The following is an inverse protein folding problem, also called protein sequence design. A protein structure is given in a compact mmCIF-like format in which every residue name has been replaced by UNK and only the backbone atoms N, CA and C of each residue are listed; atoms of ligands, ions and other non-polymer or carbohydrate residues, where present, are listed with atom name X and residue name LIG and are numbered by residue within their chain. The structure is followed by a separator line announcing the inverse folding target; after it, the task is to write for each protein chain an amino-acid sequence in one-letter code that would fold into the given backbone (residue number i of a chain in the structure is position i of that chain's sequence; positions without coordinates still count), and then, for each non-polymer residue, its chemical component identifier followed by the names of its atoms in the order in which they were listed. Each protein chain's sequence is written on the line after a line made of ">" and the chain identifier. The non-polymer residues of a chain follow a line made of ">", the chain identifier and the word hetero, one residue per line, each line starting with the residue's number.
data_IF_567034517615
#
_entry.id   IF_567034517615
#
_cell.length_a   1.000
_cell.length_b   1.000
_cell.length_c   1.000
_cell.angle_alpha   90.00
_cell.angle_beta   90.00
_cell.angle_gamma   90.00
#
_symmetry.space_group_name_H-M   'P 1'
#
loop_
_entity.id
_entity.type
_entity.pdbx_description
1 polymer ?
#
# COMPACT_ATOMS: atom_id res chain seq x y z
N UNK A 1 1.30 20.30 0.38
CA UNK A 1 1.82 20.07 1.28
C UNK A 1 0.91 18.40 1.54
N UNK A 2 1.83 17.80 1.83
CA UNK A 2 1.86 15.97 1.32
C UNK A 2 1.15 15.38 2.55
N UNK A 3 -0.47 15.15 2.22
CA UNK A 3 -1.36 14.46 3.63
C UNK A 3 -0.72 12.88 3.66
N UNK A 4 -0.31 12.82 4.33
CA UNK A 4 0.29 11.76 5.27
C UNK A 4 -0.92 11.35 6.31
N UNK A 5 -1.22 9.77 5.67
CA UNK A 5 -2.27 8.91 6.45
C UNK A 5 -1.91 7.94 7.46
N UNK A 6 -1.76 7.52 8.36
CA UNK A 6 -1.63 6.49 9.32
C UNK A 6 -2.90 5.85 9.64
N UNK A 7 -2.64 4.46 9.69
CA UNK A 7 -3.35 3.34 9.90
C UNK A 7 -3.45 3.06 11.48
N UNK A 8 -4.47 2.54 11.94
CA UNK A 8 -4.79 1.53 13.02
C UNK A 8 -4.53 -0.18 12.39
N UNK A 9 -4.33 -0.77 13.68
CA UNK A 9 -4.02 -2.03 13.25
C UNK A 9 -5.25 -2.52 13.94
N UNK A 10 -5.83 -3.72 12.92
CA UNK A 10 -6.69 -4.34 12.94
C UNK A 10 -7.18 -4.51 14.70
N UNK A 11 -6.27 -5.09 15.80
CA UNK A 11 -6.32 -5.51 16.92
C UNK A 11 -7.24 -4.68 18.00
N UNK A 12 -8.31 -3.48 17.46
CA UNK A 12 -8.53 -2.30 18.25
C UNK A 12 -9.59 -2.76 18.17
N UNK A 13 -10.35 -2.79 16.84
CA UNK A 13 -11.81 -2.98 16.39
C UNK A 13 -12.63 -4.02 16.81
N UNK A 14 -12.26 -4.69 17.92
CA UNK A 14 -13.52 -6.32 18.11
C UNK A 14 -15.04 -5.49 18.83
N UNK A 15 -15.07 -4.02 18.97
CA UNK A 15 -17.04 -3.88 19.51
C UNK A 15 -17.54 -2.96 18.00
N UNK A 16 -18.31 -3.51 16.91
CA UNK A 16 -19.56 -2.68 16.54
C UNK A 16 -20.10 -4.01 16.15
N UNK A 17 -21.46 -4.05 16.23
CA UNK A 17 -22.19 -4.65 15.62
C UNK A 17 -22.24 -4.49 14.09
N UNK A 18 -22.84 -5.12 13.43
CA UNK A 18 -23.16 -6.06 11.97
C UNK A 18 -24.53 -5.35 12.14
N UNK A 19 -24.99 -4.36 11.03
CA UNK A 19 -26.53 -4.12 11.05
C UNK A 19 -26.84 -3.31 9.99
N UNK A 20 -27.04 -3.97 8.88
CA UNK A 20 -27.77 -3.06 7.98
C UNK A 20 -26.93 -2.80 6.85
N UNK A 21 -26.44 -2.92 6.24
CA UNK A 21 -25.17 -2.29 5.22
C UNK A 21 -25.54 -3.14 3.44
N UNK A 22 -26.34 -4.14 3.30
CA UNK A 22 -25.94 -4.73 2.46
C UNK A 22 -26.88 -3.99 1.09
N UNK A 23 -28.11 -3.87 1.84
CA UNK A 23 -29.72 -3.14 1.24
C UNK A 23 -28.47 -1.67 0.61
N UNK A 24 -28.25 -1.06 0.87
CA UNK A 24 -27.41 0.29 0.53
C UNK A 24 -26.29 0.23 -0.49
N UNK A 25 -25.47 -0.98 -0.46
CA UNK A 25 -24.56 -1.40 -1.08
C UNK A 25 -24.72 -1.51 -2.50
N UNK A 26 -26.31 -2.35 -2.39
CA UNK A 26 -26.88 -2.90 -4.19
C UNK A 26 -27.59 -1.66 -4.80
N UNK A 27 -28.06 -0.77 -3.78
CA UNK A 27 -28.85 -0.13 -4.59
C UNK A 27 -27.79 0.78 -5.67
N UNK A 28 -26.25 1.17 -4.74
CA UNK A 28 -25.52 2.20 -4.96
C UNK A 28 -25.41 1.84 -6.33
N UNK A 29 -24.70 0.46 -6.47
CA UNK A 29 -24.08 -0.25 -7.61
C UNK A 29 -25.00 0.01 -8.78
N UNK A 30 -26.44 -0.24 -8.64
CA UNK A 30 -27.71 -0.12 -9.89
C UNK A 30 -28.01 1.22 -10.64
N UNK A 31 -27.39 2.00 -9.03
CA UNK A 31 -27.07 3.73 -10.13
C UNK A 31 -26.00 4.18 -10.40
N UNK A 32 -25.03 3.48 -11.10
CA UNK A 32 -23.96 3.82 -11.12
C UNK A 32 -22.87 5.20 -10.23
N UNK A 33 -23.06 5.12 -8.76
CA UNK A 33 -22.59 5.65 -8.25
C UNK A 33 -20.98 4.90 -7.91
N UNK A 34 -19.99 5.62 -8.62
CA UNK A 34 -18.69 5.49 -8.19
C UNK A 34 -18.44 5.04 -6.72
N UNK A 35 -18.28 4.23 -5.97
CA UNK A 35 -17.86 3.90 -4.47
C UNK A 35 -16.30 4.08 -4.12
N UNK A 36 -16.06 4.72 -5.59
CA UNK A 36 -14.81 5.32 -4.73
C UNK A 36 -13.49 3.66 -4.57
N UNK A 37 -12.04 4.28 -4.38
CA UNK A 37 -11.25 3.41 -4.28
C UNK A 37 -11.23 3.17 -2.30
N UNK A 38 -11.21 1.86 -1.75
CA UNK A 38 -10.78 1.98 -0.29
C UNK A 38 -10.00 1.03 0.20
N UNK A 39 -8.87 1.59 0.62
CA UNK A 39 -7.56 0.75 0.93
C UNK A 39 -7.75 0.88 2.76
N UNK A 40 -7.48 -0.77 2.71
CA UNK A 40 -7.51 -1.15 4.09
C UNK A 40 -6.19 -1.80 4.60
N UNK A 41 -5.37 -1.16 5.39
CA UNK A 41 -3.98 -1.61 5.74
C UNK A 41 -4.12 -2.77 6.97
N UNK A 42 -3.70 -4.01 6.60
CA UNK A 42 -3.73 -5.55 7.24
C UNK A 42 -2.17 -5.64 8.66
N UNK A 43 -1.23 -4.61 8.18
CA UNK A 43 0.31 -4.99 9.11
C UNK A 43 0.98 -4.86 8.06
N UNK A 44 2.71 -4.77 8.29
CA UNK A 44 3.59 -5.35 7.52
C UNK A 44 3.28 -3.89 6.33
N UNK A 45 3.56 -4.83 5.22
CA UNK A 45 3.59 -4.42 3.70
C UNK A 45 1.71 -4.57 2.86
N UNK A 46 0.70 -5.35 3.44
CA UNK A 46 -0.35 -6.08 3.83
C UNK A 46 -1.47 -5.15 3.19
N UNK A 47 -2.06 -5.17 2.16
CA UNK A 47 -3.03 -3.75 1.73
C UNK A 47 -4.26 -5.02 1.32
N UNK A 48 -5.26 -4.03 1.51
CA UNK A 48 -6.20 -4.86 0.88
C UNK A 48 -6.92 -3.74 -0.20
N UNK A 49 -6.86 -3.50 -1.70
CA UNK A 49 -7.63 -2.30 -2.41
C UNK A 49 -8.58 -2.68 -3.08
N UNK A 50 -9.81 -2.23 -2.94
CA UNK A 50 -11.36 -2.43 -3.09
C UNK A 50 -11.61 -1.51 -3.63
N UNK A 51 -12.00 -1.59 -4.99
CA UNK A 51 -12.82 -0.58 -5.96
C UNK A 51 -14.35 -0.96 -6.54
N UNK A 52 -15.26 -1.07 -6.31
CA UNK A 52 -16.83 -1.81 -6.76
C UNK A 52 -16.71 -2.93 -6.09
N UNK A 53 -16.41 -3.83 -7.25
CA UNK A 53 -16.57 -5.18 -6.79
C UNK A 53 -15.42 -6.07 -6.61
N UNK A 54 -13.97 -5.11 -7.66
CA UNK A 54 -12.40 -5.40 -7.88
C UNK A 54 -12.10 -5.49 -5.88
N UNK A 55 -11.70 -6.52 -5.80
CA UNK A 55 -10.54 -6.86 -4.65
C UNK A 55 -9.06 -6.79 -5.14
N UNK A 56 -8.34 -6.13 -4.80
CA UNK A 56 -6.86 -6.42 -4.78
C UNK A 56 -6.02 -6.59 -3.72
N UNK A 57 -5.43 -7.83 -3.48
CA UNK A 57 -4.79 -7.92 -1.70
C UNK A 57 -2.93 -8.01 -2.39
N UNK A 58 -2.17 -7.05 -1.54
CA UNK A 58 -0.87 -7.09 -2.02
C UNK A 58 -0.03 -7.50 -0.61
N UNK A 59 0.62 -8.33 -0.59
CA UNK A 59 1.96 -8.53 0.51
C UNK A 59 1.05 -9.71 1.44
N UNK A 60 -0.14 -10.44 1.54
CA UNK A 60 -0.85 -11.36 2.66
C UNK A 60 0.61 -11.85 3.34
N UNK A 61 0.65 -11.96 4.48
CA UNK A 61 1.39 -12.60 5.56
C UNK A 61 0.83 -13.52 6.48
N UNK A 62 1.90 -14.68 7.09
CA UNK A 62 1.09 -15.65 7.47
C UNK A 62 1.26 -15.11 9.22
N UNK A 63 0.77 -15.92 10.15
CA UNK A 63 0.23 -15.60 11.45
C UNK A 63 1.67 -15.78 12.69
N UNK A 64 2.80 -16.41 11.69
CA UNK A 64 4.13 -16.35 12.21
C UNK A 64 4.51 -14.59 12.59
N UNK A 65 4.40 -13.72 12.20
CA UNK A 65 4.99 -12.52 12.05
C UNK A 65 4.08 -11.83 13.01
N UNK A 66 3.37 -12.69 13.83
CA UNK A 66 2.65 -12.06 15.48
C UNK A 66 0.93 -11.77 15.47
N UNK A 67 1.05 -11.06 14.00
CA UNK A 67 -0.05 -10.36 13.60
C UNK A 67 -1.07 -11.74 13.03
N UNK A 68 -2.25 -11.39 13.17
CA UNK A 68 -3.58 -11.86 12.39
C UNK A 68 -3.04 -11.98 11.16
N UNK A 69 -3.34 -13.04 10.41
CA UNK A 69 -3.18 -13.32 9.26
C UNK A 69 -4.45 -12.85 8.63
N UNK A 70 -3.90 -12.29 7.27
CA UNK A 70 -5.60 -12.04 6.25
C UNK A 70 -6.34 -12.66 5.58
N UNK A 71 -7.57 -12.55 5.77
CA UNK A 71 -8.32 -13.92 5.15
C UNK A 71 -9.56 -12.76 4.62
N UNK A 72 -9.59 -12.79 3.23
CA UNK A 72 -10.67 -11.88 2.23
C UNK A 72 -10.50 -12.52 1.13
N UNK A 73 -11.99 -12.28 0.32
CA UNK A 73 -12.00 -12.97 -1.13
C UNK A 73 -11.11 -11.78 -1.84
N UNK A 74 -10.55 -12.22 -3.06
CA UNK A 74 -9.27 -11.40 -3.52
C UNK A 74 -9.83 -11.73 -4.82
N UNK A 75 -9.55 -10.94 -6.30
CA UNK A 75 -9.93 -10.92 -7.67
C UNK A 75 -8.33 -10.95 -7.96
N UNK A 76 -7.43 -10.36 -7.42
CA UNK A 76 -6.00 -10.28 -7.88
C UNK A 76 -5.66 -10.30 -6.36
N UNK A 77 -4.40 -11.05 -6.48
CA UNK A 77 -3.39 -11.24 -5.30
C UNK A 77 -1.80 -10.73 -5.67
N UNK A 78 -1.29 -9.66 -5.60
CA UNK A 78 0.10 -9.39 -5.59
C UNK A 78 1.25 -9.40 -4.45
N UNK A 79 2.79 -10.50 -4.75
CA UNK A 79 3.32 -10.43 -3.50
C UNK A 79 4.80 -9.76 -4.88
N UNK A 80 5.37 -8.79 -3.49
CA UNK A 80 6.36 -8.00 -4.09
C UNK A 80 7.48 -8.86 -4.18
N UNK A 81 7.48 -9.23 -3.06
CA UNK A 81 8.45 -11.10 -3.31
C UNK A 81 8.51 -12.08 -2.57
N UNK A 82 9.25 -12.75 -2.15
CA UNK A 82 9.15 -14.28 -2.22
C UNK A 82 9.56 -14.70 -0.36
N UNK A 83 9.08 -13.61 0.24
CA UNK A 83 9.30 -14.16 2.17
C UNK A 83 8.04 -13.87 2.67
N UNK A 84 8.26 -14.86 4.11
CA UNK A 84 7.12 -15.51 4.04
C UNK A 84 6.10 -14.27 4.99
N UNK A 85 6.24 -13.34 4.77
CA UNK A 85 5.85 -12.31 5.54
C UNK A 85 5.46 -11.16 4.51
N UNK A 86 5.04 -11.89 3.06
CA UNK A 86 4.58 -10.97 2.19
C UNK A 86 4.17 -11.79 0.89
N UNK A 87 4.05 -13.11 1.11
CA UNK A 87 3.86 -14.13 0.34
C UNK A 87 2.93 -15.38 0.26
N UNK A 88 2.14 -15.10 1.83
CA UNK A 88 1.14 -15.77 2.11
C UNK A 88 0.04 -15.79 1.31
N UNK A 89 -0.27 -16.27 -0.38
CA UNK A 89 -1.77 -15.88 -0.80
C UNK A 89 -2.32 -17.45 -0.84
N UNK A 90 -2.33 -18.04 0.07
CA UNK A 90 -2.89 -19.29 0.18
C UNK A 90 -4.22 -18.86 1.72
N UNK A 91 -3.75 -17.44 2.26
CA UNK A 91 -4.48 -17.11 3.40
C UNK A 91 -6.13 -16.25 2.55
N UNK A 92 -5.62 -16.13 1.35
CA UNK A 92 -6.73 -15.51 0.29
C UNK A 92 -8.20 -16.32 -0.51
N UNK A 93 -9.25 -15.96 -0.55
CA UNK A 93 -9.93 -16.93 -1.07
C UNK A 93 -10.58 -16.02 -2.27
N UNK A 94 -11.39 -16.77 -3.52
CA UNK A 94 -11.73 -16.57 -4.59
C UNK A 94 -11.30 -16.99 -5.29
N UNK A 95 -10.05 -17.60 -5.50
CA UNK A 95 -9.30 -18.05 -6.70
C UNK A 95 -8.90 -17.14 -7.29
N UNK A 96 -7.89 -15.89 -6.89
CA UNK A 96 -7.25 -14.72 -7.48
C UNK A 96 -6.37 -14.92 -8.78
N UNK A 97 -6.23 -14.20 -9.59
CA UNK A 97 -5.37 -14.14 -10.60
C UNK A 97 -3.64 -13.95 -9.85
N UNK A 98 -2.76 -14.61 -9.50
CA UNK A 98 -1.62 -14.27 -8.76
C UNK A 98 -0.60 -13.50 -9.72
N UNK A 99 0.06 -12.31 -9.66
CA UNK A 99 1.03 -11.88 -9.76
C UNK A 99 2.23 -11.48 -8.72
N UNK A 100 3.56 -12.22 -9.41
CA UNK A 100 5.01 -12.75 -7.89
C UNK A 100 5.74 -11.93 -8.88
N UNK A 101 5.77 -11.08 -9.46
CA UNK A 101 7.32 -10.56 -10.11
C UNK A 101 6.75 -9.57 -11.35
N UNK A 102 8.23 -8.49 -11.72
CA UNK A 102 7.67 -7.32 -12.42
C UNK A 102 7.06 -7.69 -14.07
N UNK A 103 6.86 -7.13 -14.28
CA UNK A 103 5.70 -7.09 -16.28
C UNK A 103 4.22 -6.38 -15.90
N UNK A 104 3.49 -6.28 -17.24
CA UNK A 104 2.63 -5.61 -17.09
C UNK A 104 1.49 -6.40 -17.88
N UNK A 105 0.44 -5.99 -16.47
CA UNK A 105 -0.72 -6.58 -16.90
C UNK A 105 -2.11 -6.24 -16.76
N UNK A 106 -2.91 -6.76 -17.64
CA UNK A 106 -4.03 -5.93 -17.37
C UNK A 106 -5.19 -6.76 -16.83
N UNK A 107 -6.21 -6.74 -15.38
CA UNK A 107 -7.42 -8.35 -15.44
C UNK A 107 -7.98 -7.26 -14.70
N UNK A 108 -9.03 -7.61 -15.01
CA UNK A 108 -10.39 -6.97 -14.50
C UNK A 108 -10.71 -5.27 -14.41
N UNK A 109 -10.00 -5.06 -15.38
CA UNK A 109 -10.04 -3.68 -15.58
C UNK A 109 -8.88 -2.47 -14.65
N UNK A 110 -8.30 -3.30 -14.05
CA UNK A 110 -7.17 -2.86 -13.20
C UNK A 110 -5.73 -2.83 -14.12
N UNK A 111 -4.96 -1.85 -14.48
CA UNK A 111 -3.96 -1.67 -14.82
C UNK A 111 -2.63 -2.25 -13.82
N UNK A 112 -1.90 -3.10 -14.07
CA UNK A 112 -0.58 -3.18 -13.05
C UNK A 112 0.78 -3.29 -13.66
N UNK A 113 1.63 -2.82 -13.33
CA UNK A 113 2.73 -2.36 -13.61
C UNK A 113 3.83 -3.06 -12.53
N UNK A 114 4.14 -4.02 -12.93
CA UNK A 114 5.77 -4.95 -11.41
C UNK A 114 6.87 -3.89 -12.46
N UNK A 115 7.79 -3.12 -11.52
CA UNK A 115 9.01 -2.67 -11.81
C UNK A 115 9.57 -3.62 -10.80
N UNK A 116 11.03 -4.15 -11.64
CA UNK A 116 12.04 -5.12 -10.37
C UNK A 116 12.64 -3.80 -9.99
N UNK A 117 13.42 -4.05 -8.73
CA UNK A 117 14.01 -3.68 -7.48
C UNK A 117 14.65 -3.94 -6.49
N UNK A 118 15.40 -3.62 -5.83
CA UNK A 118 15.99 -4.57 -5.04
C UNK A 118 15.98 -4.04 -3.28
N UNK A 119 15.91 -5.35 -2.52
CA UNK A 119 15.45 -5.26 -1.29
C UNK A 119 16.50 -5.00 0.08
N UNK A 120 17.95 -4.36 -0.95
CA UNK A 120 18.68 -3.85 -0.26
C UNK A 120 19.84 -2.91 -1.37
N UNK A 121 20.84 -1.78 -0.31
CA UNK A 121 21.81 -1.20 -1.17
C UNK A 121 23.14 -1.64 -1.87
N UNK A 122 22.55 -2.82 -1.77
CA UNK A 122 23.94 -4.23 -2.88
C UNK A 122 22.90 -4.97 -4.07
N UNK A 123 22.38 -4.37 -4.62
CA UNK A 123 21.87 -5.00 -5.76
C UNK A 123 21.07 -6.03 -5.48
N UNK A 124 20.52 -6.19 -4.66
CA UNK A 124 19.44 -7.57 -3.54
C UNK A 124 20.80 -8.81 -2.89
N UNK A 125 21.99 -8.88 -3.16
CA UNK A 125 22.89 -9.73 -2.81
C UNK A 125 22.56 -9.79 -1.27
N UNK A 126 22.12 -9.62 -0.42
CA UNK A 126 21.69 -9.84 0.76
C UNK A 126 20.32 -10.58 1.20
N UNK A 127 18.94 -9.43 -0.20
CA UNK A 127 17.86 -9.69 0.76
C UNK A 127 16.92 -10.49 -0.94
N UNK A 128 18.03 -10.09 -1.98
CA UNK A 128 17.10 -10.28 -2.87
C UNK A 128 16.44 -9.62 -3.94
N UNK A 129 15.72 -9.23 -4.65
CA UNK A 129 14.72 -8.79 -5.17
C UNK A 129 13.51 -8.56 -4.95
N UNK A 130 12.86 -7.15 -4.63
CA UNK A 130 11.79 -6.25 -4.63
C UNK A 130 10.59 -5.90 -5.91
N UNK A 131 9.56 -6.33 -6.09
CA UNK A 131 8.93 -5.63 -7.27
C UNK A 131 7.90 -4.57 -6.55
N UNK A 132 8.35 -3.39 -6.99
CA UNK A 132 7.44 -1.87 -6.81
C UNK A 132 6.16 -2.28 -7.93
N UNK A 133 4.71 -2.43 -7.18
CA UNK A 133 3.75 -2.44 -8.21
C UNK A 133 2.84 -0.81 -7.91
N UNK A 134 2.89 -0.35 -9.31
CA UNK A 134 2.09 0.51 -9.65
C UNK A 134 0.54 -0.07 -10.33
N UNK A 135 0.02 0.20 -9.69
CA UNK A 135 -1.43 -0.29 -9.65
C UNK A 135 -2.76 1.13 -10.41
N UNK A 136 -3.14 1.19 -11.18
CA UNK A 136 -4.28 1.79 -11.83
C UNK A 136 -5.26 1.20 -12.08
N UNK A 137 -6.33 1.73 -10.82
CA UNK A 137 -7.79 1.26 -11.23
C UNK A 137 -8.64 2.73 -11.24
N UNK A 138 -9.70 3.01 -11.86
CA UNK A 138 -10.52 4.17 -12.25
C UNK A 138 -9.87 5.08 -12.11
N UNK A 139 -8.70 5.25 -12.99
CA UNK A 139 -7.83 6.46 -13.01
C UNK A 139 -7.41 7.17 -11.82
N UNK A 140 -6.86 6.24 -10.52
CA UNK A 140 -5.90 6.55 -9.73
C UNK A 140 -5.09 5.43 -9.70
N UNK A 141 -4.03 6.60 -9.63
CA UNK A 141 -2.74 5.45 -9.87
C UNK A 141 -1.82 5.41 -8.38
N UNK A 142 -1.90 4.15 -7.75
CA UNK A 142 -1.91 3.89 -6.14
C UNK A 142 -0.02 2.73 -6.76
N UNK A 143 0.99 3.34 -5.72
CA UNK A 143 2.25 2.73 -5.70
C UNK A 143 2.66 1.71 -4.59
N UNK A 144 2.54 0.86 -4.70
CA UNK A 144 2.90 0.11 -3.57
C UNK A 144 4.90 -0.20 -3.84
N UNK A 145 5.88 0.04 -2.59
CA UNK A 145 7.21 0.42 -2.61
C UNK A 145 7.30 -1.48 -2.56
N UNK A 146 6.51 -2.15 -1.58
CA UNK A 146 7.13 -3.30 -1.03
C UNK A 146 8.63 -3.20 -0.11
N UNK A 147 9.15 -3.94 0.04
CA UNK A 147 10.23 -3.84 0.70
C UNK A 147 11.49 -3.30 0.13
N UNK A 148 11.00 -2.20 -0.61
CA UNK A 148 12.18 -1.16 -1.46
C UNK A 148 13.30 -0.97 -0.36
N UNK A 149 14.57 -1.02 -0.85
CA UNK A 149 15.81 -0.98 0.00
C UNK A 149 16.80 -0.29 -0.63
N UNK A 150 16.65 0.26 -2.05
CA UNK A 150 18.08 0.66 -2.42
C UNK A 150 18.79 2.17 -2.03
N UNK A 151 19.54 2.30 -2.29
CA UNK A 151 19.80 4.29 -2.14
C UNK A 151 18.87 4.92 -2.90
N UNK A 152 18.16 5.85 -1.97
CA UNK A 152 17.04 6.71 -2.20
C UNK A 152 18.08 8.17 -3.06
N UNK A 153 17.83 8.88 -4.29
CA UNK A 153 18.62 9.54 -4.63
C UNK A 153 18.24 10.05 -6.32
N UNK A 154 18.86 11.44 -6.46
CA UNK A 154 19.21 11.25 -8.17
C UNK A 154 19.08 9.99 -9.42
N UNK A 155 19.53 8.83 -9.01
CA UNK A 155 20.01 7.98 -10.03
C UNK A 155 18.89 7.31 -9.36
N UNK A 156 17.28 7.08 -8.90
CA UNK A 156 16.37 5.90 -9.08
C UNK A 156 15.80 5.84 -10.22
N UNK A 157 16.28 4.49 -11.05
CA UNK A 157 16.05 4.25 -12.12
C UNK A 157 14.23 4.28 -12.34
N UNK A 158 13.67 3.72 -11.23
CA UNK A 158 12.30 3.49 -11.55
C UNK A 158 11.19 4.53 -11.42
N UNK A 159 11.94 6.12 -11.50
CA UNK A 159 10.98 7.09 -11.09
C UNK A 159 10.40 7.64 -12.49
N UNK A 160 11.14 7.30 -13.26
CA UNK A 160 10.95 7.24 -15.00
C UNK A 160 10.02 6.71 -15.22
N UNK A 161 9.68 5.52 -14.79
CA UNK A 161 8.46 4.35 -14.98
C UNK A 161 7.45 4.54 -14.67
N UNK A 162 7.50 4.82 -13.25
CA UNK A 162 6.38 4.80 -12.59
C UNK A 162 5.57 6.56 -12.91
N UNK A 163 6.49 7.67 -13.24
CA UNK A 163 5.32 8.97 -13.75
C UNK A 163 4.26 9.38 -12.77
N UNK A 164 3.94 9.79 -12.91
CA UNK A 164 2.68 10.42 -11.76
C UNK A 164 2.19 9.42 -10.60
N UNK A 165 2.04 9.58 -9.79
CA UNK A 165 1.52 8.97 -8.39
C UNK A 165 0.33 9.61 -8.25
N UNK A 166 -0.84 8.77 -7.72
CA UNK A 166 -1.93 9.57 -6.30
C UNK A 166 -1.59 9.38 -5.21
N UNK A 167 -1.34 7.76 -4.94
CA UNK A 167 -1.04 7.33 -3.97
C UNK A 167 0.22 6.83 -3.58
N UNK A 168 0.69 6.71 -2.55
CA UNK A 168 2.25 5.98 -2.31
C UNK A 168 2.15 5.07 -1.06
N UNK A 169 2.47 3.92 -1.25
CA UNK A 169 2.69 3.00 -0.15
C UNK A 169 4.22 2.86 -0.17
N UNK A 170 4.72 3.60 1.20
CA UNK A 170 6.35 3.57 1.27
C UNK A 170 6.60 2.82 2.70
N UNK A 171 7.42 1.97 2.69
CA UNK A 171 7.84 1.28 3.96
C UNK A 171 8.97 3.05 4.48
N UNK A 172 8.82 2.41 5.57
CA UNK A 172 9.31 3.67 6.70
C UNK A 172 10.11 3.10 7.56
N UNK A 173 9.99 1.62 8.11
CA UNK A 173 10.54 1.25 9.30
C UNK A 173 12.28 0.77 9.48
N UNK A 174 12.62 1.01 8.37
CA UNK A 174 14.52 0.64 8.40
C UNK A 174 14.51 -0.76 8.29
N UNK A 175 15.50 -0.92 9.24
CA UNK A 175 16.29 -2.31 9.28
C UNK A 175 16.93 -3.31 7.85
N UNK A 176 15.12 -3.55 7.65
CA UNK A 176 15.39 -4.20 6.18
C UNK A 176 15.01 -3.62 5.05
N UNK A 177 14.47 -2.17 4.91
CA UNK A 177 13.97 -1.27 3.86
C UNK A 177 14.62 -0.18 4.48
N UNK A 178 14.57 0.73 3.16
CA UNK A 178 14.40 1.75 3.75
C UNK A 178 14.19 2.79 4.72
N UNK A 179 14.86 3.77 5.89
CA UNK A 179 14.07 4.40 6.66
C UNK A 179 13.94 5.62 6.55
N UNK A 180 12.94 6.11 7.56
CA UNK A 180 12.20 6.94 7.37
C UNK A 180 12.47 8.34 6.93
N UNK A 181 13.78 8.76 6.89
CA UNK A 181 14.28 9.67 5.92
C UNK A 181 14.33 9.87 4.73
N UNK A 182 15.08 8.75 4.59
CA UNK A 182 15.05 7.91 2.96
C UNK A 182 13.59 8.08 2.00
N UNK A 183 12.75 7.29 3.10
CA UNK A 183 11.19 7.22 2.47
C UNK A 183 10.90 8.62 2.37
N UNK A 184 10.85 9.67 3.33
CA UNK A 184 10.49 11.15 3.13
C UNK A 184 11.30 11.78 2.12
N UNK A 185 12.57 11.16 1.89
CA UNK A 185 13.17 11.95 0.69
C UNK A 185 12.82 11.19 -0.80
N UNK A 186 12.20 10.01 -0.63
CA UNK A 186 11.76 9.44 -2.11
C UNK A 186 10.35 10.04 -2.08
N UNK A 187 9.66 10.49 -1.09
CA UNK A 187 8.31 10.91 -1.56
C UNK A 187 8.36 12.10 -1.63
N UNK A 188 9.21 13.21 -1.28
CA UNK A 188 9.39 14.32 -2.10
C UNK A 188 9.52 14.59 -3.73
N UNK A 189 10.37 12.78 -4.53
CA UNK A 189 10.92 12.83 -5.86
C UNK A 189 9.55 12.38 -6.31
N UNK A 190 8.93 11.47 -5.65
CA UNK A 190 7.93 10.66 -6.14
C UNK A 190 6.64 12.07 -6.18
N UNK A 191 6.61 13.17 -5.19
CA UNK A 191 5.18 14.13 -4.77
C UNK A 191 3.96 13.54 -5.02
N UNK A 192 3.58 12.76 -4.88
CA UNK A 192 2.15 11.78 -4.83
C UNK A 192 0.97 13.05 -3.87
N UNK A 193 -0.09 12.84 -3.95
CA UNK A 193 -1.17 13.49 -3.48
C UNK A 193 -1.48 12.84 -1.85
N UNK A 194 -1.51 11.86 -1.66
CA UNK A 194 -1.38 10.97 -0.22
C UNK A 194 -0.15 10.08 -0.30
N UNK A 195 0.33 10.05 0.65
CA UNK A 195 1.31 8.92 1.66
C UNK A 195 0.92 8.07 2.70
N UNK A 196 0.82 6.62 2.32
CA UNK A 196 0.77 6.09 3.41
C UNK A 196 1.96 5.05 3.72
N UNK A 197 2.28 5.20 4.99
CA UNK A 197 3.52 4.77 5.47
C UNK A 197 3.41 3.32 6.13
N UNK A 198 4.21 2.45 5.66
CA UNK A 198 3.93 0.89 5.71
C UNK A 198 5.29 0.26 6.42
N UNK A 199 5.16 -1.07 6.68
CA UNK A 199 6.76 -1.60 7.37
C UNK A 199 7.34 -1.41 8.29
N UNK A 200 6.45 -0.64 9.38
CA UNK A 200 6.83 0.06 10.70
C UNK A 200 6.79 -0.92 12.01
N UNK A 201 7.23 -0.68 12.48
CA UNK A 201 6.95 -1.48 14.29
C UNK A 201 5.58 -0.96 14.97
N UNK A 202 4.57 -2.12 15.09
CA UNK A 202 3.25 -1.81 15.34
C UNK A 202 2.93 -3.28 16.59
N UNK A 203 2.09 -2.79 17.36
CA UNK A 203 1.24 -3.85 18.40
C UNK A 203 1.38 -5.19 18.26
N UNK A 204 1.83 -6.50 18.41
CA UNK A 204 2.01 -7.28 18.05
C UNK A 204 2.92 -8.05 16.80
N UNK A 205 3.14 -7.07 16.34
CA UNK A 205 4.51 -7.63 15.16
C UNK A 205 5.72 -8.01 16.18
N UNK A 206 6.26 -9.16 15.11
CA UNK A 206 7.58 -9.85 15.97
C UNK A 206 8.96 -9.73 14.97
N UNK A 207 8.37 -9.43 14.28
CA UNK A 207 9.57 -8.56 12.97
C UNK A 207 10.14 -7.18 13.72
N UNK A 208 11.38 -7.38 13.53
CA UNK A 208 12.09 -6.01 14.47
C UNK A 208 11.87 -4.73 13.61
N UNK A 209 11.00 -3.95 13.61
CA UNK A 209 11.34 -2.76 12.95
C UNK A 209 11.46 -1.32 13.55
N UNK A 210 11.77 -0.41 13.07
CA UNK A 210 11.71 1.20 13.47
C UNK A 210 10.21 1.44 13.49
N UNK A 211 10.26 2.57 14.08
CA UNK A 211 8.74 3.43 14.39
C UNK A 211 8.58 4.15 13.14
N UNK A 212 7.66 5.26 13.02
CA UNK A 212 7.37 5.83 11.80
C UNK A 212 7.71 7.38 12.03
N UNK A 213 8.36 7.65 13.99
CA UNK A 213 8.38 8.92 13.68
C UNK A 213 8.99 9.43 13.13
N UNK A 214 10.56 8.43 12.69
CA UNK A 214 11.40 10.01 11.95
C UNK A 214 10.82 10.17 10.42
N UNK A 215 9.80 9.87 9.82
CA UNK A 215 9.16 9.94 8.62
C UNK A 215 7.85 10.85 8.70
N UNK A 216 7.54 10.72 9.73
CA UNK A 216 6.19 11.81 10.40
C UNK A 216 7.42 13.16 10.21
N UNK A 217 8.23 13.12 11.29
CA UNK A 217 8.96 14.46 11.34
C UNK A 217 9.64 15.05 10.30
N UNK A 218 10.17 14.62 8.91
CA UNK A 218 10.95 14.76 7.83
C UNK A 218 9.50 15.54 7.02
N UNK A 219 8.45 14.50 7.03
CA UNK A 219 7.43 15.46 6.24
C UNK A 219 6.35 16.10 7.22
N UNK A 220 7.06 16.76 8.32
CA UNK A 220 6.80 17.76 8.85
C UNK A 220 5.12 17.60 9.73
N UNK A 221 4.53 16.47 10.02
CA UNK A 221 3.02 15.82 10.45
C UNK A 221 3.24 15.80 11.85
N UNK A 222 2.84 16.29 12.82
CA UNK A 222 2.61 16.38 14.20
C UNK A 222 1.78 15.63 14.76
N UNK A 223 0.63 15.66 13.82
CA UNK A 223 -0.58 14.91 14.34
C UNK A 223 -1.36 14.22 13.38
N UNK A 224 -0.60 12.53 13.09
CA UNK A 224 -0.97 11.88 12.26
C UNK A 224 -2.64 11.78 12.20
N UNK A 225 -3.39 11.92 11.49
CA UNK A 225 -4.87 11.32 11.31
C UNK A 225 -4.72 9.64 10.78
N UNK A 226 -5.33 9.35 12.27
CA UNK A 226 -5.21 7.57 12.04
C UNK A 226 -6.73 7.18 11.38
N UNK A 227 -6.57 6.48 10.26
CA UNK A 227 -8.00 6.05 9.92
C UNK A 227 -8.29 4.31 9.75
N UNK A 228 -8.98 3.50 10.02
CA UNK A 228 -8.98 2.13 9.56
C UNK A 228 -8.74 1.93 8.15
N UNK A 229 -9.55 2.72 7.49
CA UNK A 229 -9.68 2.70 5.83
C UNK A 229 -9.45 4.35 5.09
N UNK A 230 -8.56 3.81 4.29
CA UNK A 230 -8.96 5.62 3.43
C UNK A 230 -9.70 5.12 2.12
N UNK A 231 -10.35 6.26 2.33
CA UNK A 231 -11.25 6.06 0.81
C UNK A 231 -11.34 7.21 0.15
N UNK A 232 -11.26 7.16 -1.17
CA UNK A 232 -10.65 8.88 -1.89
C UNK A 232 -11.64 7.86 -3.20
N UNK A 233 -12.16 8.97 -4.15
CA UNK A 233 -12.60 9.06 -5.52
C UNK A 233 -11.78 9.46 -6.29
N UNK A 234 -12.01 9.81 -8.03
CA UNK A 234 -11.20 10.31 -8.82
C UNK A 234 -11.11 11.69 -8.66
N UNK A 235 -12.44 12.63 -8.35
CA UNK A 235 -12.71 14.00 -8.25
C UNK A 235 -12.01 14.25 -7.16
N UNK A 236 -11.77 13.67 -5.68
CA UNK A 236 -10.90 13.85 -4.77
C UNK A 236 -9.18 14.04 -4.77
N UNK A 237 -8.70 13.94 -6.40
CA UNK A 237 -7.69 14.03 -6.41
C UNK A 237 -7.78 15.02 -7.87
N UNK A 238 -8.25 16.20 -7.86
CA UNK A 238 -8.04 16.93 -9.00
C UNK A 238 -7.37 18.16 -8.99
N UNK A 239 -6.85 18.44 -9.72
CA UNK A 239 -5.53 19.70 -9.64
C UNK A 239 -5.63 20.73 -8.81
N UNK A 240 -7.04 21.45 -8.40
CA UNK A 240 -7.43 22.50 -8.08
C UNK A 240 -6.53 22.68 -6.34
N UNK A 241 -6.07 21.87 -5.80
CA UNK A 241 -5.44 22.06 -4.18
C UNK A 241 -3.89 21.70 -4.57
N UNK A 242 -3.15 22.17 -5.91
CA UNK A 242 -1.93 22.60 -5.91
C UNK A 242 -1.61 24.22 -5.40
N UNK A 243 -2.34 24.85 -4.61
CA UNK A 243 -2.41 25.97 -4.03
C UNK A 243 -3.21 26.56 -3.08
N UNK A 244 -2.35 25.90 -1.93
CA UNK A 244 -3.26 26.61 -0.71
C UNK A 244 -1.47 26.59 0.15
N UNK A 245 -0.85 27.55 -0.27
CA UNK A 245 0.56 27.77 0.79
C UNK A 245 0.42 28.38 2.14
#
# INVERSE_FOLDING_TARGET
>A
MDRVVSFLSPLTSLLYQEGNRESTIALAVQKGYHIGMVITWYGQACFKIQSGDLVIAIDPFSKEIGLTSPRFRADIALATHQHHDHNNLESLTGDPFVITGPGEYEVKGAYIHGIQTFHDTKQGKERGLNTIYLIEVEGIRLLHMGDYGEAVGEDSQFLEQVGEVDILLVPVGGTYTIDGRDAATLTKDIEPRFVIPMHYKIPGLKVTLGDNAAFLKEMGVKNPEIQEKFTIKKKDITDEEKTDV
#
